data_IF_087134691743
#
_entry.id   IF_087134691743
#
_cell.length_a   1.000
_cell.length_b   1.000
_cell.length_c   1.000
_cell.angle_alpha   90.00
_cell.angle_beta   90.00
_cell.angle_gamma   90.00
#
_symmetry.space_group_name_H-M   'P 1'
#
loop_
_entity.id
_entity.type
_entity.pdbx_description
1 polymer ?
#
# COMPACT_ATOMS: atom_id res chain seq x y z
N UNK A 1 -18.00 -17.15 0.68
CA UNK A 1 -17.00 -16.91 -0.21
C UNK A 1 -16.09 -18.22 -0.10
N UNK A 2 -16.02 -19.09 -1.25
CA UNK A 2 -14.98 -20.52 -1.24
C UNK A 2 -13.63 -19.42 -1.63
N UNK A 3 -12.77 -19.46 -0.88
CA UNK A 3 -11.31 -19.60 -1.28
C UNK A 3 -10.94 -20.49 -2.45
N UNK A 4 -10.70 -20.41 -3.43
CA UNK A 4 -9.64 -20.77 -4.42
C UNK A 4 -8.38 -20.14 -4.09
N UNK A 5 -7.28 -21.52 -4.19
CA UNK A 5 -5.67 -20.87 -4.06
C UNK A 5 -5.64 -21.20 -5.10
N UNK A 6 -4.51 -20.76 -6.25
CA UNK A 6 -3.78 -21.26 -7.32
C UNK A 6 -2.59 -20.67 -7.08
N UNK A 7 -1.61 -21.91 -7.00
CA UNK A 7 -0.23 -22.06 -6.95
C UNK A 7 0.54 -21.15 -8.32
N UNK A 8 1.36 -19.94 -8.30
CA UNK A 8 0.94 -18.60 -9.23
C UNK A 8 2.73 -17.88 -8.33
N UNK A 9 3.09 -17.58 -9.73
CA UNK A 9 4.67 -16.68 -9.26
C UNK A 9 4.41 -15.40 -10.40
N UNK A 10 4.84 -14.58 -9.52
CA UNK A 10 5.15 -12.53 -9.86
C UNK A 10 6.32 -13.03 -11.33
N UNK A 11 6.81 -14.05 -11.36
CA UNK A 11 8.30 -14.15 -12.18
C UNK A 11 7.63 -15.52 -13.56
N UNK A 12 6.39 -15.59 -13.14
CA UNK A 12 5.99 -16.70 -14.42
C UNK A 12 4.81 -15.79 -15.37
N UNK A 13 4.95 -14.84 -15.92
CA UNK A 13 4.00 -14.17 -16.70
C UNK A 13 3.33 -15.29 -16.89
N UNK A 14 3.33 -16.24 -17.65
CA UNK A 14 1.88 -17.05 -18.04
C UNK A 14 1.35 -17.31 -16.89
N UNK A 15 1.65 -17.99 -15.97
CA UNK A 15 0.70 -18.36 -14.55
C UNK A 15 0.19 -17.26 -14.13
N UNK A 16 0.23 -15.97 -14.14
CA UNK A 16 0.00 -14.66 -13.84
C UNK A 16 -1.05 -14.05 -14.61
N UNK A 17 -1.19 -14.00 -15.56
CA UNK A 17 -1.95 -13.85 -17.00
C UNK A 17 -3.08 -14.90 -17.05
N UNK A 18 -2.94 -16.10 -16.64
CA UNK A 18 -3.95 -17.15 -16.68
C UNK A 18 -5.02 -16.86 -15.13
N UNK A 19 -4.21 -16.35 -14.41
CA UNK A 19 -4.99 -16.29 -13.00
C UNK A 19 -5.69 -14.69 -13.11
N UNK A 20 -4.86 -13.66 -13.76
CA UNK A 20 -5.87 -12.51 -13.76
C UNK A 20 -6.88 -12.26 -14.55
N UNK A 21 -6.91 -13.40 -15.85
CA UNK A 21 -7.91 -13.31 -16.53
C UNK A 21 -9.13 -14.37 -16.18
N UNK A 22 -8.80 -14.47 -14.39
CA UNK A 22 -10.33 -15.12 -14.17
C UNK A 22 -10.78 -14.50 -12.78
N UNK A 23 -10.56 -13.22 -12.90
CA UNK A 23 -11.03 -11.87 -12.07
C UNK A 23 -11.20 -10.67 -12.40
N UNK A 24 -12.52 -10.18 -11.80
CA UNK A 24 -11.94 -8.83 -12.21
C UNK A 24 -11.13 -7.46 -12.09
N UNK A 25 -10.95 -7.56 -10.98
CA UNK A 25 -10.28 -6.73 -9.56
C UNK A 25 -8.83 -7.48 -9.37
N UNK A 26 -7.96 -6.89 -9.17
CA UNK A 26 -6.64 -7.44 -8.82
C UNK A 26 -6.29 -6.52 -7.67
N UNK A 27 -6.11 -7.07 -6.60
CA UNK A 27 -5.19 -6.51 -5.25
C UNK A 27 -4.18 -6.89 -5.13
N UNK A 28 -2.99 -5.77 -5.12
CA UNK A 28 -1.12 -6.32 -4.79
C UNK A 28 -0.97 -5.62 -3.31
N UNK A 29 -0.60 -6.53 -2.76
CA UNK A 29 0.11 -6.59 -1.29
C UNK A 29 1.65 -6.90 -0.69
N UNK A 30 2.20 -6.83 -1.76
CA UNK A 30 3.35 -7.17 -2.30
C UNK A 30 4.27 -5.61 -1.42
N UNK A 31 5.27 -6.37 -0.55
CA UNK A 31 6.23 -5.15 0.11
C UNK A 31 6.72 -4.20 -0.78
N UNK A 32 7.07 -3.16 -0.47
CA UNK A 32 7.39 -1.96 -1.50
C UNK A 32 8.51 -2.31 -2.01
N UNK A 33 9.58 -3.02 -1.52
CA UNK A 33 10.94 -3.25 -1.83
C UNK A 33 10.48 -4.12 -3.22
N UNK A 34 9.81 -4.93 -3.56
CA UNK A 34 9.32 -5.71 -4.64
C UNK A 34 8.09 -4.81 -5.53
N UNK A 35 7.94 -3.42 -5.58
CA UNK A 35 6.73 -2.52 -5.99
C UNK A 35 7.05 -2.81 -7.58
N UNK A 36 8.12 -3.02 -8.21
CA UNK A 36 8.34 -3.39 -9.50
C UNK A 36 7.95 -4.53 -10.26
N UNK A 37 7.54 -5.61 -9.21
CA UNK A 37 7.12 -7.06 -9.84
C UNK A 37 5.47 -7.13 -9.74
N UNK A 38 5.14 -5.75 -9.57
CA UNK A 38 3.16 -5.40 -10.07
C UNK A 38 2.92 -4.98 -11.19
N UNK A 39 4.31 -5.03 -12.37
CA UNK A 39 4.13 -4.36 -13.36
C UNK A 39 3.61 -5.41 -14.58
N UNK A 40 3.45 -6.66 -14.12
CA UNK A 40 2.82 -7.86 -15.04
C UNK A 40 1.53 -7.90 -14.66
N UNK A 41 0.68 -7.15 -13.44
CA UNK A 41 -0.29 -7.41 -12.99
C UNK A 41 -1.45 -6.47 -13.56
N UNK A 42 -1.22 -5.58 -14.31
CA UNK A 42 -1.85 -4.30 -14.59
C UNK A 42 -2.93 -4.73 -15.42
N UNK A 43 -4.11 -4.88 -15.18
CA UNK A 43 -5.76 -4.76 -15.47
C UNK A 43 -6.72 -4.10 -15.47
N UNK A 44 -7.13 -4.04 -14.53
CA UNK A 44 -8.06 -3.09 -13.20
C UNK A 44 -7.59 -3.43 -11.87
N UNK A 45 -6.99 -2.63 -11.07
CA UNK A 45 -5.75 -2.46 -10.31
C UNK A 45 -5.82 -1.47 -8.79
N UNK A 46 -5.62 -2.58 -7.87
CA UNK A 46 -5.28 -1.98 -6.36
C UNK A 46 -3.99 -2.09 -6.37
N UNK A 47 -3.45 -0.96 -6.96
CA UNK A 47 -1.99 -1.65 -6.72
C UNK A 47 -1.13 -1.39 -4.86
N UNK A 48 -0.01 -1.97 -4.68
CA UNK A 48 0.41 -2.14 -3.24
C UNK A 48 1.14 -0.70 -3.01
N UNK A 49 0.04 0.23 -2.92
CA UNK A 49 0.30 1.63 -1.86
C UNK A 49 -0.02 1.52 -0.38
N UNK A 50 -1.07 0.93 0.47
CA UNK A 50 -1.08 1.04 1.40
C UNK A 50 -0.69 1.69 2.63
N UNK A 51 -0.42 3.06 2.35
CA UNK A 51 0.84 3.60 3.31
C UNK A 51 0.23 4.83 2.96
N UNK A 52 1.47 6.21 3.41
CA UNK A 52 1.00 7.64 3.22
C UNK A 52 0.99 7.51 1.71
N UNK A 53 0.29 8.46 0.96
CA UNK A 53 0.29 9.08 0.12
C UNK A 53 2.14 9.80 -0.66
N UNK A 54 2.67 9.20 -1.56
CA UNK A 54 3.97 9.31 -1.93
C UNK A 54 3.79 10.48 -2.85
N UNK A 55 2.74 11.07 -3.44
CA UNK A 55 2.52 12.61 -3.49
C UNK A 55 2.60 13.64 -2.98
N UNK A 56 2.08 13.45 -1.46
CA UNK A 56 1.66 14.76 -0.08
C UNK A 56 2.89 14.56 0.49
N UNK A 57 4.02 13.78 0.29
CA UNK A 57 5.04 13.40 1.51
C UNK A 57 6.75 14.38 0.93
N UNK A 58 7.48 14.70 1.98
CA UNK A 58 8.41 15.30 1.54
C UNK A 58 9.40 13.91 1.59
N UNK A 59 9.99 13.68 0.78
CA UNK A 59 10.68 12.19 0.58
C UNK A 59 12.48 12.66 0.72
N UNK A 60 13.11 11.57 1.64
CA UNK A 60 14.46 12.11 1.85
C UNK A 60 15.47 10.87 1.32
N UNK A 61 16.30 11.44 1.32
CA UNK A 61 17.74 10.79 0.35
C UNK A 61 17.27 8.77 1.32
N UNK A 62 17.26 9.06 2.14
CA UNK A 62 16.97 7.80 3.26
C UNK A 62 15.75 6.76 3.35
N UNK A 63 14.80 6.99 2.32
CA UNK A 63 13.86 6.41 1.70
C UNK A 63 14.45 5.04 1.22
N UNK A 64 15.54 4.89 0.67
CA UNK A 64 16.26 3.59 0.03
C UNK A 64 15.35 3.46 -0.74
N UNK A 65 14.66 4.39 -1.85
CA UNK A 65 13.64 4.05 -3.03
C UNK A 65 12.20 3.46 -2.61
N UNK A 66 11.92 3.48 -1.52
CA UNK A 66 11.08 2.75 -1.26
C UNK A 66 9.18 3.75 -1.71
N UNK A 67 9.43 4.71 -2.21
CA UNK A 67 8.72 5.58 -2.64
C UNK A 67 8.77 5.56 -4.61
N UNK A 68 10.06 5.81 -4.61
CA UNK A 68 10.43 5.97 -6.05
C UNK A 68 9.69 4.46 -6.99
N UNK A 69 9.83 3.80 -6.22
CA UNK A 69 8.97 2.91 -7.30
C UNK A 69 7.38 2.17 -7.60
N UNK A 70 7.15 3.16 -6.06
CA UNK A 70 5.35 3.13 -6.24
C UNK A 70 5.29 4.43 -7.06
N UNK A 71 5.75 5.34 -7.46
CA UNK A 71 5.45 6.35 -8.47
C UNK A 71 6.07 6.10 -9.67
N UNK A 72 6.81 4.57 -10.31
CA UNK A 72 7.13 4.18 -11.43
C UNK A 72 5.69 3.59 -11.61
N UNK A 73 5.59 2.91 -10.54
CA UNK A 73 3.97 2.11 -11.09
C UNK A 73 2.88 2.94 -11.42
N UNK A 74 2.22 3.74 -10.44
CA UNK A 74 1.58 4.96 -10.60
C UNK A 74 1.79 5.06 -11.99
N UNK A 75 2.85 6.17 -12.72
CA UNK A 75 2.98 6.32 -14.16
C UNK A 75 2.75 5.52 -14.85
N UNK A 76 3.20 4.20 -14.95
CA UNK A 76 2.77 2.88 -15.86
C UNK A 76 1.26 2.68 -16.16
N UNK A 77 0.66 2.60 -14.24
CA UNK A 77 -1.11 3.01 -14.51
C UNK A 77 -1.45 3.85 -15.53
N UNK A 78 -1.08 5.16 -15.17
CA UNK A 78 -1.72 5.86 -16.12
C UNK A 78 -1.37 6.14 -17.82
N UNK A 79 0.09 5.38 -17.66
CA UNK A 79 0.38 5.68 -19.08
C UNK A 79 -0.48 4.99 -20.51
N UNK A 80 -0.50 3.68 -19.35
CA UNK A 80 -1.59 2.44 -20.18
C UNK A 80 -3.06 2.51 -20.16
N UNK A 81 -3.35 3.88 -19.68
CA UNK A 81 -5.09 3.96 -19.18
C UNK A 81 -5.84 2.78 -18.31
N UNK A 82 -5.19 2.46 -17.13
CA UNK A 82 -5.62 1.21 -16.54
C UNK A 82 -6.48 2.03 -15.27
N UNK A 83 -7.87 1.56 -15.06
CA UNK A 83 -8.43 1.93 -14.44
C UNK A 83 -7.80 1.51 -12.98
N UNK A 84 -7.78 2.49 -11.75
CA UNK A 84 -6.76 2.32 -10.69
C UNK A 84 -7.92 3.42 -9.64
N UNK A 85 -7.53 2.56 -7.96
CA UNK A 85 -7.60 2.99 -6.86
C UNK A 85 -6.38 2.58 -5.94
N UNK A 86 -5.70 4.08 -5.84
CA UNK A 86 -4.33 4.09 -4.87
C UNK A 86 -5.42 4.05 -3.00
N UNK A 87 -4.86 3.36 -2.51
CA UNK A 87 -5.50 3.47 -1.08
C UNK A 87 -4.40 3.74 -0.32
N UNK A 88 -4.63 5.03 -0.15
CA UNK A 88 -3.39 5.48 1.33
C UNK A 88 -3.79 5.62 2.42
N UNK A 89 -3.51 4.51 3.40
CA UNK A 89 -4.47 4.64 4.45
C UNK A 89 -3.14 4.87 5.52
N UNK A 90 -2.37 5.52 5.70
CA UNK A 90 -1.60 5.63 6.27
C UNK A 90 -0.92 4.80 7.40
N UNK A 91 -0.34 4.90 8.59
CA UNK A 91 0.21 4.07 9.06
C UNK A 91 -0.25 2.98 9.93
N UNK A 92 -0.01 1.86 9.75
CA UNK A 92 -0.87 0.95 10.66
C UNK A 92 -0.12 0.54 11.66
N UNK A 93 -1.27 0.13 12.34
CA UNK A 93 -1.25 0.29 14.15
C UNK A 93 0.02 -1.12 14.70
N UNK A 94 -0.43 -2.48 13.61
CA UNK A 94 0.01 -3.06 14.38
C UNK A 94 2.14 -3.09 13.78
N UNK A 95 2.17 -2.32 12.79
CA UNK A 95 3.88 -1.77 12.49
C UNK A 95 4.56 -1.13 13.60
N UNK A 96 4.19 -0.19 14.01
CA UNK A 96 4.71 1.76 14.53
C UNK A 96 4.05 1.38 16.26
N UNK A 97 3.02 1.06 16.21
CA UNK A 97 2.86 1.23 17.89
C UNK A 97 3.42 0.23 18.84
N UNK A 98 3.45 -1.14 18.33
CA UNK A 98 3.98 -1.74 19.71
C UNK A 98 5.64 -1.57 19.99
N UNK A 99 6.43 -0.86 19.25
CA UNK A 99 7.66 -0.10 19.58
C UNK A 99 7.65 1.11 19.63
N UNK A 100 6.89 1.98 19.63
CA UNK A 100 6.18 3.62 19.64
C UNK A 100 7.12 4.25 18.88
N UNK A 101 7.08 3.65 17.48
CA UNK A 101 8.01 4.18 16.20
C UNK A 101 9.65 4.88 16.71
N UNK A 102 10.02 3.27 17.97
CA UNK A 102 11.18 3.34 18.36
C UNK A 102 12.30 2.49 17.29
N UNK A 103 13.18 2.82 16.55
CA UNK A 103 13.97 1.76 16.04
C UNK A 103 14.41 0.60 16.81
N UNK A 104 14.79 -0.71 16.30
CA UNK A 104 15.18 -1.99 17.01
C UNK A 104 14.66 -2.76 18.19
N UNK A 105 13.34 -2.19 18.65
CA UNK A 105 12.48 -2.67 19.92
C UNK A 105 11.23 -3.39 19.41
N UNK A 106 10.90 -4.30 19.98
CA UNK A 106 9.65 -5.15 19.92
C UNK A 106 8.60 -5.15 20.58
N UNK A 107 8.64 -3.88 22.36
CA UNK A 107 7.81 -3.31 23.09
C UNK A 107 8.13 -2.36 23.19
N UNK A 108 6.72 -1.80 23.72
CA UNK A 108 6.87 -0.19 24.24
C UNK A 108 8.57 -0.13 25.30
N UNK A 109 9.16 0.74 25.17
CA UNK A 109 10.00 1.45 25.91
C UNK A 109 9.10 2.24 27.58
N UNK A 110 9.88 1.64 28.09
CA UNK A 110 9.07 2.16 29.45
C UNK A 110 10.05 2.97 30.08
N UNK A 111 11.87 3.04 29.75
CA UNK A 111 12.30 3.90 30.33
C UNK A 111 12.61 5.73 29.63
N UNK A 112 13.00 4.97 28.31
CA UNK A 112 13.01 6.48 27.33
C UNK A 112 12.51 5.95 25.89
N UNK A 113 12.24 7.21 25.59
CA UNK A 113 11.76 7.45 24.31
C UNK A 113 12.56 8.12 23.79
N UNK A 114 12.61 7.93 22.17
CA UNK A 114 12.96 9.39 21.02
C UNK A 114 11.91 9.73 20.48
N UNK A 115 11.94 11.03 20.71
CA UNK A 115 10.97 12.12 19.92
C UNK A 115 11.45 12.35 18.64
N UNK A 116 10.98 12.42 17.89
CA UNK A 116 11.81 12.52 16.18
C UNK A 116 11.27 14.00 16.09
N UNK A 117 12.02 15.11 15.61
CA UNK A 117 12.05 16.54 15.68
C UNK A 117 11.50 17.12 16.85
N UNK A 118 10.51 17.80 16.34
CA UNK A 118 9.74 18.66 18.13
C UNK A 118 8.96 17.71 18.36
N UNK A 119 8.34 16.56 17.93
CA UNK A 119 7.25 16.49 18.43
C UNK A 119 5.75 16.46 18.30
N UNK A 120 5.86 17.40 17.40
CA UNK A 120 4.34 17.68 16.91
C UNK A 120 3.64 17.77 15.99
N UNK A 121 4.75 16.73 14.95
CA UNK A 121 4.15 16.29 13.52
C UNK A 121 3.25 15.33 14.05
N UNK A 122 1.58 15.76 13.57
CA UNK A 122 0.59 14.50 13.71
C UNK A 122 0.89 13.41 12.88
N UNK A 123 0.77 12.19 13.08
CA UNK A 123 0.65 10.89 12.57
C UNK A 123 -0.73 10.46 12.55
N UNK A 124 -1.50 9.47 11.84
CA UNK A 124 -2.57 8.72 11.42
C UNK A 124 -2.07 7.54 11.41
N UNK A 125 -2.52 6.76 12.57
CA UNK A 125 -2.56 5.36 12.87
C UNK A 125 -3.92 4.58 12.56
N UNK A 126 -4.08 3.35 11.52
CA UNK A 126 -4.87 2.84 10.92
C UNK A 126 -4.81 1.40 11.49
N UNK A 127 -6.14 0.38 11.84
CA UNK A 127 -5.74 -0.85 12.44
C UNK A 127 -5.72 -1.50 11.03
N UNK A 128 -4.90 -2.83 11.03
CA UNK A 128 -5.09 -3.10 9.28
C UNK A 128 -6.27 -4.18 9.11
N UNK A 129 -7.25 -4.23 10.05
CA UNK A 129 -8.92 -4.74 9.37
C UNK A 129 -9.56 -3.68 8.71
N UNK A 130 -9.32 -2.05 9.38
CA UNK A 130 -10.03 -0.83 9.06
C UNK A 130 -9.56 -1.05 7.23
N UNK A 131 -8.07 -0.78 7.23
CA UNK A 131 -7.28 -1.01 5.91
C UNK A 131 -8.05 -2.15 4.92
N UNK A 132 -8.53 -3.24 5.37
CA UNK A 132 -8.36 -4.17 4.23
C UNK A 132 -10.36 -4.24 4.41
N UNK A 133 -11.33 -3.83 4.97
CA UNK A 133 -12.48 -2.88 4.76
C UNK A 133 -12.63 -2.16 3.61
N UNK A 134 -11.79 -0.86 4.18
CA UNK A 134 -11.53 0.03 3.37
C UNK A 134 -11.06 -0.41 1.47
N UNK A 135 -10.00 -1.10 1.52
CA UNK A 135 -9.91 -1.35 0.55
C UNK A 135 -11.03 -2.49 -0.28
N UNK A 136 -11.60 -3.22 -0.10
CA UNK A 136 -13.21 -4.06 -0.43
C UNK A 136 -14.19 -2.83 -0.26
N UNK A 137 -14.34 -2.25 0.20
CA UNK A 137 -15.27 -0.92 -0.61
C UNK A 137 -14.80 -0.14 -1.22
N UNK A 138 -13.80 -0.32 -1.88
CA UNK A 138 -13.12 0.61 -2.84
C UNK A 138 -13.23 -0.23 -3.79
N UNK A 139 -13.84 -0.77 -4.46
CA UNK A 139 -13.28 -2.00 -5.68
C UNK A 139 -14.60 -1.52 -6.53
N UNK A 140 -16.21 -1.62 -5.52
CA UNK A 140 -17.25 -1.24 -6.45
C UNK A 140 -17.54 -0.06 -6.23
N UNK A 141 -17.34 0.89 -5.48
CA UNK A 141 -17.75 2.30 -5.42
C UNK A 141 -17.05 3.15 -6.15
N UNK A 142 -17.72 3.71 -7.20
CA UNK A 142 -17.93 4.44 -8.72
C UNK A 142 -16.65 5.45 -8.45
N UNK A 143 -17.19 6.43 -6.69
CA UNK A 143 -16.48 7.45 -6.63
C UNK A 143 -15.03 7.66 -6.58
N UNK A 144 -14.24 5.96 -6.27
CA UNK A 144 -12.96 5.44 -6.07
C UNK A 144 -12.20 5.24 -7.50
N UNK A 145 -12.80 5.57 -8.67
CA UNK A 145 -12.57 5.30 -10.11
C UNK A 145 -11.21 6.54 -10.29
N UNK A 146 -9.98 6.21 -10.68
CA UNK A 146 -9.36 7.29 -10.86
C UNK A 146 -8.79 8.29 -9.45
N UNK A 147 -8.95 7.50 -8.71
CA UNK A 147 -8.46 8.22 -7.13
C UNK A 147 -7.86 7.66 -6.48
N UNK A 148 -6.83 8.39 -5.62
CA UNK A 148 -6.50 8.39 -4.23
C UNK A 148 -7.24 8.36 -2.89
N UNK A 149 -7.66 7.32 -2.61
CA UNK A 149 -8.30 7.21 -1.06
C UNK A 149 -7.50 6.87 -0.30
N UNK A 150 -7.93 8.04 0.75
CA UNK A 150 -7.16 8.32 1.94
C UNK A 150 -8.05 8.36 2.91
N UNK A 151 -7.60 8.18 3.84
CA UNK A 151 -8.26 8.30 5.73
C UNK A 151 -7.64 9.19 6.04
N UNK A 152 -8.91 10.31 6.45
CA UNK A 152 -8.61 11.67 6.25
C UNK A 152 -8.11 11.76 7.76
N UNK A 153 -7.21 12.70 8.53
CA UNK A 153 -6.62 13.26 9.63
C UNK A 153 -8.11 13.75 10.09
N UNK A 154 -8.62 13.96 11.64
CA UNK A 154 -9.53 14.50 12.03
C UNK A 154 -8.84 16.01 12.78
#
# INVERSE_FOLDING_TARGET
MEKKSSLGSLHDERSLIEAVMQVDVVICSIPSKHALDQKLLIKKFIPSEFGVDPDKIQITDLDNQFYSRKFEIRRLIVAEGIPYTYICNNLFMSYLLPWLAQLGLKSPPRDKVTIFGDGNTEAIFVKDVDVSACTISAIDDPRTLNFVSETPGE
#
